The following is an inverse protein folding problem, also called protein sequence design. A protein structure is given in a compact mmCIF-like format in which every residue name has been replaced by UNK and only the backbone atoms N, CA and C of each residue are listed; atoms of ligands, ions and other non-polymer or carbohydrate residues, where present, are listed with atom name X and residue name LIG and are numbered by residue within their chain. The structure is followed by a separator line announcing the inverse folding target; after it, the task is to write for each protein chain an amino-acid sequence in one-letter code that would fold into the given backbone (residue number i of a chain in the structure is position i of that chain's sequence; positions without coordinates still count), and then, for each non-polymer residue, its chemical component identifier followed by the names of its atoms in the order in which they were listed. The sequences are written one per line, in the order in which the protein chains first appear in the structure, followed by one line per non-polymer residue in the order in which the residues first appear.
data_IF_453580895724
#
_entry.id   IF_453580895724
#
_cell.length_a   1.000
_cell.length_b   1.000
_cell.length_c   1.000
_cell.angle_alpha   90.00
_cell.angle_beta   90.00
_cell.angle_gamma   90.00
#
_symmetry.space_group_name_H-M   'P 1'
#
loop_
_entity.id
_entity.type
_entity.pdbx_description
1 polymer ?
#
# COMPACT_ATOMS: atom_id res chain seq x y z
N UNK A 1 -5.43 11.55 6.63
CA UNK A 1 -4.65 10.38 6.30
C UNK A 1 -4.85 9.48 6.87
N UNK A 2 -5.40 8.14 7.03
CA UNK A 2 -4.91 6.99 7.83
C UNK A 2 -3.31 6.09 7.20
N UNK A 3 -2.49 6.03 8.22
CA UNK A 3 -1.51 5.03 8.04
C UNK A 3 -1.46 3.77 8.50
N UNK A 4 -1.82 2.71 7.67
CA UNK A 4 -1.69 1.02 8.21
C UNK A 4 -0.04 0.12 7.76
N UNK A 5 0.15 -0.93 8.56
CA UNK A 5 1.13 -1.95 8.46
C UNK A 5 0.12 -2.82 8.27
N UNK A 6 -0.58 -4.04 6.95
CA UNK A 6 -1.14 -4.53 6.83
C UNK A 6 -0.17 -5.89 7.37
N UNK A 7 -0.48 -7.00 7.60
CA UNK A 7 -0.35 -8.58 7.43
C UNK A 7 0.08 -9.10 6.53
N UNK A 8 0.96 -9.27 6.31
CA UNK A 8 1.92 -10.12 4.77
C UNK A 8 1.76 -11.42 5.29
N UNK A 9 0.97 -12.34 4.10
CA UNK A 9 1.38 -13.90 4.39
C UNK A 9 2.64 -13.92 3.30
N UNK A 10 3.41 -14.54 3.43
CA UNK A 10 4.72 -15.22 3.53
C UNK A 10 4.75 -15.47 2.07
N UNK A 11 5.32 -14.83 0.88
CA UNK A 11 5.64 -15.44 -0.64
C UNK A 11 5.92 -14.36 -1.50
N UNK A 12 6.14 -14.92 -2.21
CA UNK A 12 6.84 -13.87 -3.97
C UNK A 12 8.06 -13.38 -3.33
N UNK A 13 7.97 -11.83 -4.05
CA UNK A 13 8.77 -10.94 -3.32
C UNK A 13 9.18 -10.78 -2.12
N UNK A 14 8.25 -10.78 -1.13
CA UNK A 14 7.86 -10.43 0.07
C UNK A 14 8.33 -11.38 1.21
N UNK A 15 8.85 -12.83 1.09
CA UNK A 15 9.38 -13.71 1.33
C UNK A 15 10.50 -13.55 2.68
N UNK A 16 10.96 -12.19 2.35
CA UNK A 16 11.46 -11.72 3.77
C UNK A 16 11.18 -10.56 4.30
N UNK A 17 10.25 -10.57 5.51
CA UNK A 17 10.70 -9.81 6.63
C UNK A 17 10.24 -7.95 6.39
N UNK A 18 9.63 -7.57 5.30
CA UNK A 18 9.93 -6.89 4.54
C UNK A 18 8.46 -5.99 5.48
N UNK A 19 8.36 -4.54 5.92
CA UNK A 19 7.40 -3.73 6.46
C UNK A 19 6.79 -3.18 5.43
N UNK A 20 5.61 -3.59 5.03
CA UNK A 20 4.86 -2.47 4.42
C UNK A 20 3.93 -1.68 4.34
N UNK A 21 3.93 -0.33 4.29
CA UNK A 21 3.02 1.06 4.66
C UNK A 21 2.15 1.61 3.76
N UNK A 22 1.06 1.63 3.75
CA UNK A 22 0.30 1.78 3.24
C UNK A 22 -0.68 2.95 3.84
N UNK A 23 -0.82 4.04 3.02
CA UNK A 23 -1.76 5.36 3.18
C UNK A 23 -3.03 5.14 2.59
N UNK A 24 -4.16 5.84 3.24
CA UNK A 24 -5.51 5.37 2.98
C UNK A 24 -5.95 7.02 3.13
N UNK A 25 -7.02 7.49 2.23
CA UNK A 25 -7.49 8.30 2.24
C UNK A 25 -8.71 8.70 3.70
N UNK A 26 -9.28 9.63 4.05
CA UNK A 26 -9.98 9.95 4.62
C UNK A 26 -11.54 9.38 4.84
N UNK A 27 -11.94 9.36 3.60
CA UNK A 27 -13.30 8.68 3.14
C UNK A 27 -13.85 7.47 3.25
N UNK A 28 -14.98 7.31 3.29
CA UNK A 28 -15.54 5.29 3.19
C UNK A 28 -14.87 4.53 2.52
N UNK A 29 -14.48 4.73 1.67
CA UNK A 29 -13.95 4.40 0.67
C UNK A 29 -12.33 3.61 0.93
N UNK A 30 -11.79 4.28 1.68
CA UNK A 30 -9.90 4.45 2.53
C UNK A 30 -9.06 3.89 1.31
N UNK A 31 -9.18 4.85 0.32
CA UNK A 31 -8.52 4.65 -1.17
C UNK A 31 -7.43 4.72 -0.49
N UNK A 32 -6.04 3.68 -1.47
CA UNK A 32 -4.66 3.96 -1.23
C UNK A 32 -4.09 4.94 -1.86
N UNK A 33 -3.56 5.68 -1.14
CA UNK A 33 -2.78 6.66 -1.95
C UNK A 33 -1.27 6.43 -2.18
N UNK A 34 -0.61 6.56 -1.27
CA UNK A 34 0.51 5.84 -0.91
C UNK A 34 0.91 4.36 -0.67
N UNK A 35 2.13 3.62 -1.34
CA UNK A 35 2.50 2.50 -0.74
C UNK A 35 4.10 2.91 -0.62
N UNK A 36 4.63 2.38 0.51
CA UNK A 36 6.41 2.11 0.28
C UNK A 36 6.64 0.73 1.22
N UNK A 37 7.25 0.10 0.72
CA UNK A 37 8.26 -1.34 1.04
C UNK A 37 9.52 -1.24 1.47
N UNK A 38 9.84 -1.68 2.54
CA UNK A 38 11.22 -2.49 2.50
C UNK A 38 11.09 -3.62 1.97
N UNK A 39 12.93 -4.26 1.43
CA UNK A 39 12.88 -5.26 0.65
C UNK A 39 14.52 -5.50 1.03
N UNK A 40 14.84 -6.88 1.07
CA UNK A 40 16.21 -6.92 1.20
C UNK A 40 17.32 -6.28 0.62
N UNK A 41 17.07 -5.71 -0.27
CA UNK A 41 18.03 -4.42 -1.03
C UNK A 41 16.73 -3.39 -1.49
N UNK A 42 16.87 -2.14 -0.67
CA UNK A 42 16.60 -0.88 -0.73
C UNK A 42 14.74 -0.94 -0.40
N UNK A 43 14.37 0.17 -1.27
CA UNK A 43 12.66 0.23 -0.80
C UNK A 43 11.93 0.42 -2.49
N UNK A 44 10.66 -0.16 -2.14
CA UNK A 44 9.46 0.50 -3.06
C UNK A 44 8.39 1.22 -3.02
N UNK A 45 8.87 2.69 -3.60
CA UNK A 45 7.86 3.66 -3.20
C UNK A 45 6.77 4.09 -4.17
N UNK A 46 5.56 4.02 -4.18
CA UNK A 46 4.38 4.02 -5.03
C UNK A 46 3.39 5.19 -4.63
N UNK A 47 3.15 6.10 -5.59
CA UNK A 47 2.11 6.87 -5.34
C UNK A 47 1.26 7.01 -6.34
N UNK A 48 -0.58 6.78 -5.66
CA UNK A 48 -1.53 6.71 -6.97
C UNK A 48 -1.56 7.75 -7.58
N UNK A 49 -1.18 8.10 -9.24
CA UNK A 49 -1.11 8.71 -10.10
C UNK A 49 -2.62 9.22 -10.78
N UNK A 50 -3.55 7.84 -10.76
CA UNK A 50 -4.63 8.34 -10.81
C UNK A 50 -5.41 7.01 -11.00
N UNK A 51 -7.08 7.10 -10.80
CA UNK A 51 -7.75 5.55 -10.51
C UNK A 51 -9.52 6.38 -11.17
N UNK A 52 -9.95 5.58 -11.61
CA UNK A 52 -11.05 5.73 -12.39
C UNK A 52 -12.41 4.55 -12.46
N UNK A 53 -13.30 4.25 -12.45
CA UNK A 53 -14.71 3.32 -12.56
C UNK A 53 -14.41 3.11 -11.01
N UNK A 54 -14.69 3.86 -9.84
CA UNK A 54 -15.06 3.72 -8.39
C UNK A 54 -16.55 2.42 -8.32
N UNK A 55 -16.84 1.88 -7.53
CA UNK A 55 -18.06 1.28 -7.72
C UNK A 55 -18.80 1.97 -6.80
N UNK A 56 -20.27 2.97 -7.55
CA UNK A 56 -21.09 4.02 -6.78
C UNK A 56 -20.67 5.38 -7.86
N UNK A 57 -19.89 5.34 -8.45
CA UNK A 57 -20.40 6.24 -9.40
C UNK A 57 -21.18 6.25 -10.59
#
# INVERSE_FOLDING_TARGET
MHKLEPMVEEGGLFKSEGSILVWLTDDQIKMPVKVKSRVLIGSIDADLSKYSGLAGS
#
